data_IF_544818751988
#
_entry.id   IF_544818751988
#
_cell.length_a   1.000
_cell.length_b   1.000
_cell.length_c   1.000
_cell.angle_alpha   90.00
_cell.angle_beta   90.00
_cell.angle_gamma   90.00
#
_symmetry.space_group_name_H-M   'P 1'
#
loop_
_entity.id
_entity.type
_entity.pdbx_description
1 polymer ?
#
# COMPACT_ATOMS: atom_id res chain seq x y z
N UNK A 1 2.72 -24.97 9.36
CA UNK A 1 2.29 -23.38 9.40
C UNK A 1 2.77 -22.49 8.92
N UNK A 2 2.54 -22.05 8.22
CA UNK A 2 3.40 -21.14 7.18
C UNK A 2 3.92 -19.71 7.64
N UNK A 3 5.42 -20.04 7.74
CA UNK A 3 5.94 -18.91 8.05
C UNK A 3 5.95 -17.43 7.79
N UNK A 4 5.88 -16.38 8.45
CA UNK A 4 5.54 -15.33 7.85
C UNK A 4 6.52 -14.43 7.30
N UNK A 5 6.22 -14.08 6.13
CA UNK A 5 7.43 -13.25 5.43
C UNK A 5 7.56 -11.75 5.58
N UNK A 6 6.73 -11.24 6.46
CA UNK A 6 6.42 -9.63 6.73
C UNK A 6 8.17 -9.02 7.39
N UNK A 7 8.73 -10.00 7.90
CA UNK A 7 9.96 -9.08 8.50
C UNK A 7 11.15 -8.94 7.46
N UNK A 8 11.46 -9.86 6.48
CA UNK A 8 12.56 -10.69 5.32
C UNK A 8 11.77 -9.10 4.39
N UNK A 9 10.80 -8.92 4.09
CA UNK A 9 10.04 -8.03 3.19
C UNK A 9 10.65 -6.29 3.81
N UNK A 10 9.94 -6.19 4.87
CA UNK A 10 10.02 -5.00 5.93
C UNK A 10 12.14 -4.56 5.91
N UNK A 11 13.00 -5.50 6.14
CA UNK A 11 13.62 -5.29 5.95
C UNK A 11 14.32 -4.88 4.98
N UNK A 12 13.91 -5.86 3.45
CA UNK A 12 14.89 -5.63 1.93
C UNK A 12 14.45 -3.94 1.65
N UNK A 13 12.56 -3.32 2.25
CA UNK A 13 12.10 -2.48 1.93
C UNK A 13 13.39 -1.18 2.51
N UNK A 14 13.69 -1.54 3.95
CA UNK A 14 14.38 -0.36 4.73
C UNK A 14 15.70 -0.42 3.82
N UNK A 15 16.34 -1.75 3.49
CA UNK A 15 17.78 -1.74 2.50
C UNK A 15 17.96 -0.66 1.23
N UNK A 16 16.32 -1.03 0.64
CA UNK A 16 16.19 -0.39 -0.45
C UNK A 16 16.66 1.20 -0.30
N UNK A 17 15.31 2.07 0.64
CA UNK A 17 15.90 3.06 1.29
C UNK A 17 17.14 3.83 1.49
N UNK A 18 17.52 2.80 2.35
CA UNK A 18 19.04 3.16 3.00
C UNK A 18 20.13 3.32 1.44
N UNK A 19 19.55 2.24 0.52
CA UNK A 19 20.94 2.58 -0.68
C UNK A 19 20.23 3.69 -1.73
N UNK A 20 18.82 4.51 -1.56
CA UNK A 20 18.40 5.47 -2.33
C UNK A 20 17.87 4.67 -3.50
N UNK A 21 17.02 4.18 -3.51
CA UNK A 21 16.29 3.56 -4.75
C UNK A 21 15.21 3.98 -4.76
N UNK A 22 14.61 4.51 -5.88
CA UNK A 22 14.08 5.73 -6.08
C UNK A 22 12.83 4.89 -6.74
N UNK A 23 11.83 5.45 -6.49
CA UNK A 23 10.57 5.05 -7.24
C UNK A 23 10.27 5.42 -8.77
N UNK A 24 10.34 5.01 -9.28
CA UNK A 24 9.85 5.02 -10.98
C UNK A 24 8.08 5.48 -11.53
N UNK A 25 7.97 6.47 -11.93
CA UNK A 25 6.71 6.77 -12.53
C UNK A 25 6.80 6.14 -13.86
N UNK A 26 5.55 5.30 -13.68
CA UNK A 26 4.90 4.24 -15.04
C UNK A 26 4.56 4.75 -15.72
N UNK A 27 3.38 5.87 -15.08
CA UNK A 27 2.58 6.62 -16.31
C UNK A 27 2.16 8.00 -15.25
N UNK A 28 1.73 9.05 -16.06
CA UNK A 28 1.39 10.26 -15.13
C UNK A 28 0.33 10.12 -14.72
N UNK A 29 -0.57 9.72 -14.85
CA UNK A 29 -2.33 9.25 -14.26
C UNK A 29 -1.98 8.68 -12.91
N UNK A 30 -1.46 7.38 -12.88
CA UNK A 30 -2.06 6.50 -11.57
C UNK A 30 -0.17 6.90 -10.81
N UNK A 31 -0.42 7.54 -9.61
CA UNK A 31 0.73 7.79 -8.82
C UNK A 31 0.89 6.92 -7.42
N UNK A 32 -0.43 5.85 -7.13
CA UNK A 32 -0.58 4.46 -6.49
C UNK A 32 0.91 3.47 -7.01
N UNK A 33 0.63 3.30 -8.24
CA UNK A 33 1.01 2.11 -8.94
C UNK A 33 2.50 2.68 -8.87
N UNK A 34 2.99 3.68 -9.00
CA UNK A 34 4.26 3.44 -8.65
C UNK A 34 5.17 3.03 -7.82
N UNK A 35 4.36 3.28 -6.03
CA UNK A 35 5.07 2.79 -5.14
C UNK A 35 4.99 1.36 -5.21
N UNK A 36 3.37 1.04 -5.61
CA UNK A 36 3.37 -1.12 -6.14
C UNK A 36 4.15 -1.14 -6.56
N UNK A 37 5.20 -0.92 -7.43
CA UNK A 37 5.99 -1.26 -8.41
C UNK A 37 6.90 -1.04 -7.72
N UNK A 38 7.21 -0.46 -7.07
CA UNK A 38 8.63 -0.44 -6.10
C UNK A 38 8.65 -1.35 -5.21
N UNK A 39 7.50 -1.75 -4.57
CA UNK A 39 7.45 -2.37 -3.56
C UNK A 39 7.60 -3.94 -3.91
N UNK A 40 6.47 -3.93 -5.35
CA UNK A 40 6.66 -5.30 -5.72
C UNK A 40 8.36 -5.62 -6.12
N UNK A 41 9.46 -5.09 -6.56
CA UNK A 41 10.68 -5.32 -6.53
C UNK A 41 10.85 -6.40 -5.79
N UNK A 42 10.50 -5.55 -4.33
CA UNK A 42 11.02 -5.97 -2.96
C UNK A 42 10.41 -7.67 -3.06
N UNK A 43 9.73 -7.83 -3.27
CA UNK A 43 9.31 -8.91 -3.38
C UNK A 43 9.91 -9.88 -3.76
N UNK A 44 9.61 -9.56 -5.53
CA UNK A 44 10.78 -10.62 -6.59
C UNK A 44 12.00 -10.52 -6.15
N UNK A 45 12.57 -9.39 -5.34
CA UNK A 45 14.32 -9.59 -4.47
C UNK A 45 14.27 -10.64 -3.94
N UNK A 46 13.81 -10.75 -3.50
CA UNK A 46 13.40 -12.15 -1.87
C UNK A 46 13.00 -13.42 -3.16
N UNK A 47 12.82 -13.31 -4.28
CA UNK A 47 11.90 -14.64 -4.74
C UNK A 47 10.90 -15.14 -4.13
N UNK A 48 10.05 -13.70 -4.10
CA UNK A 48 8.70 -14.40 -3.26
C UNK A 48 7.83 -14.12 -4.55
N UNK A 49 6.89 -15.35 -4.39
CA UNK A 49 5.85 -15.54 -5.46
C UNK A 49 4.85 -14.66 -4.98
N UNK A 50 3.72 -14.05 -5.83
CA UNK A 50 2.40 -14.09 -5.36
C UNK A 50 1.44 -14.00 -6.21
N UNK A 51 0.04 -13.66 -5.84
CA UNK A 51 -0.63 -14.20 -7.74
C UNK A 51 -0.86 -12.73 -8.09
N UNK A 52 -1.09 -13.43 -9.22
CA UNK A 52 -1.13 -12.40 -10.22
C UNK A 52 -2.69 -11.13 -9.37
N UNK A 53 -2.13 -10.27 -9.57
CA UNK A 53 -3.14 -8.96 -9.07
C UNK A 53 -4.33 -8.38 -10.43
N UNK A 54 -5.51 -8.49 -9.96
CA UNK A 54 -6.52 -7.91 -11.11
C UNK A 54 -6.96 -7.04 -10.60
N UNK A 55 -7.51 -5.73 -11.50
CA UNK A 55 -7.88 -4.43 -11.00
C UNK A 55 -9.22 -5.07 -9.97
N UNK A 56 -8.63 -4.09 -8.96
CA UNK A 56 -10.08 -4.84 -7.66
C UNK A 56 -9.35 -6.01 -6.93
N UNK A 57 -8.45 -6.34 -6.66
CA UNK A 57 -8.12 -7.27 -5.74
C UNK A 57 -7.89 -6.46 -4.76
N UNK A 58 -8.21 -7.22 -3.68
CA UNK A 58 -7.67 -6.85 -1.92
C UNK A 58 -7.17 -8.35 -1.33
N UNK A 59 -5.99 -8.08 -0.80
CA UNK A 59 -4.91 -7.09 -0.61
C UNK A 59 -4.43 -7.40 -1.73
N UNK A 60 -3.44 -6.09 -2.22
CA UNK A 60 -2.49 -5.96 -3.95
C UNK A 60 -2.22 -6.85 -3.72
N UNK A 61 -0.75 -7.59 -3.03
CA UNK A 61 -0.50 -9.00 -3.10
C UNK A 61 -0.80 -10.00 -2.24
N UNK A 62 -1.02 -11.10 -2.90
CA UNK A 62 -1.44 -12.27 -2.23
C UNK A 62 -0.43 -12.90 -2.39
N UNK A 63 0.51 -14.20 -1.18
CA UNK A 63 1.54 -14.18 -0.85
C UNK A 63 1.51 -15.74 -1.69
N UNK A 64 1.92 -16.82 -2.58
CA UNK A 64 1.55 -18.26 -2.75
C UNK A 64 1.98 -18.67 -2.03
N UNK A 65 2.99 -18.94 -1.35
CA UNK A 65 3.95 -19.64 -0.22
C UNK A 65 3.71 -19.60 1.38
N UNK A 66 3.03 -18.21 1.12
CA UNK A 66 2.86 -17.92 2.62
C UNK A 66 1.22 -17.40 2.90
N UNK A 67 0.72 -17.52 4.05
CA UNK A 67 -0.75 -16.82 4.33
C UNK A 67 -0.29 -15.03 4.86
N UNK A 68 0.63 -14.53 4.31
CA UNK A 68 0.42 -12.94 4.22
C UNK A 68 -0.16 -12.54 3.48
N UNK A 69 -0.47 -11.27 2.75
CA UNK A 69 -1.19 -10.31 2.30
C UNK A 69 -0.54 -8.92 2.45
N UNK A 70 -0.47 -8.13 1.15
CA UNK A 70 0.13 -7.01 1.53
C UNK A 70 -0.72 -5.61 0.52
N UNK A 71 -1.46 -5.08 1.21
CA UNK A 71 -1.75 -3.61 0.63
C UNK A 71 -1.01 -2.41 0.50
N UNK A 72 -0.84 -2.40 -0.47
CA UNK A 72 0.11 -0.99 -0.17
C UNK A 72 -0.07 0.56 -0.53
N UNK A 73 0.20 1.59 -0.20
CA UNK A 73 -0.44 2.67 -0.33
C UNK A 73 0.68 3.77 -0.46
N UNK A 74 0.84 4.21 -1.23
CA UNK A 74 1.80 6.00 -1.47
C UNK A 74 1.32 6.93 -1.01
N UNK A 75 1.59 7.84 0.17
CA UNK A 75 1.52 9.15 0.53
C UNK A 75 2.19 10.06 0.32
N UNK A 76 1.24 11.32 -0.02
CA UNK A 76 2.82 12.53 -0.38
C UNK A 76 2.74 13.43 1.14
N UNK A 77 4.07 13.78 0.98
CA UNK A 77 4.82 14.54 1.75
C UNK A 77 4.79 15.55 1.47
N UNK A 78 5.00 17.00 2.31
CA UNK A 78 4.18 17.28 3.48
C UNK A 78 2.44 17.07 2.17
N UNK A 79 1.52 17.04 3.48
CA UNK A 79 -0.26 16.88 2.54
C UNK A 79 -0.57 15.88 3.19
N UNK A 80 -0.61 14.68 2.43
CA UNK A 80 -0.97 13.31 2.87
C UNK A 80 -0.46 12.25 3.48
N UNK A 81 0.36 12.75 4.36
CA UNK A 81 1.08 12.27 5.54
C UNK A 81 0.47 11.13 6.36
N UNK A 82 -0.47 11.45 7.09
CA UNK A 82 -0.83 10.81 7.86
C UNK A 82 -2.42 10.27 7.42
N UNK A 83 -3.08 10.12 6.46
CA UNK A 83 -4.68 9.70 6.00
C UNK A 83 -4.30 8.94 5.04
N UNK A 84 -5.22 8.08 5.15
CA UNK A 84 -5.13 7.49 3.34
C UNK A 84 -7.07 7.21 3.32
N UNK A 85 -7.07 6.87 2.09
CA UNK A 85 -8.47 6.18 1.58
C UNK A 85 -8.73 5.20 1.72
N UNK A 86 -9.53 4.67 2.68
CA UNK A 86 -9.73 2.82 2.82
C UNK A 86 -10.51 2.66 1.59
N UNK A 87 -11.47 3.38 0.83
CA UNK A 87 -12.23 2.91 -0.18
C UNK A 87 -13.30 2.34 0.35
N UNK A 88 -13.78 0.47 -0.17
CA UNK A 88 -14.20 -0.44 -0.42
C UNK A 88 -14.01 -0.87 0.56
N UNK A 89 -12.81 -1.23 1.54
CA UNK A 89 -12.06 -2.08 2.09
C UNK A 89 -11.83 -1.01 3.46
N UNK A 90 -12.43 -1.85 4.59
CA UNK A 90 -12.12 -1.68 5.76
C UNK A 90 -10.60 -2.66 6.28
N UNK A 91 -9.73 -1.35 7.06
CA UNK A 91 -8.75 -2.27 7.11
C UNK A 91 -8.97 -3.26 8.32
N UNK A 92 -8.42 -5.08 8.13
CA UNK A 92 -8.73 -5.97 8.90
C UNK A 92 -7.15 -6.34 8.78
N UNK A 93 -6.86 -7.33 10.00
CA UNK A 93 -5.54 -8.26 9.87
C UNK A 93 -5.65 -9.12 8.98
N UNK A 94 -7.19 -9.87 9.02
CA UNK A 94 -7.18 -10.91 8.40
C UNK A 94 -8.32 -10.84 7.11
N UNK A 95 -8.13 -11.32 5.74
CA UNK A 95 -8.95 -11.82 4.88
C UNK A 95 -8.89 -12.49 4.42
N UNK A 96 -9.82 -13.35 4.10
CA UNK A 96 -9.87 -14.63 3.36
C UNK A 96 -8.67 -16.13 4.02
N UNK A 97 -8.34 -15.52 5.12
CA UNK A 97 -7.45 -16.86 5.34
C UNK A 97 -5.89 -16.27 5.59
N UNK A 98 -5.83 -15.22 5.44
CA UNK A 98 -4.71 -14.62 4.92
C UNK A 98 -4.47 -13.45 5.78
N UNK A 99 -3.41 -13.15 6.76
CA UNK A 99 -2.49 -12.15 7.33
C UNK A 99 -2.41 -11.03 6.55
N UNK A 100 -3.19 -9.46 6.78
CA UNK A 100 -3.06 -8.33 5.75
C UNK A 100 -2.32 -7.55 6.64
N UNK A 101 -1.03 -7.11 6.01
CA UNK A 101 -0.10 -5.89 6.61
C UNK A 101 -0.05 -4.85 5.22
N UNK A 102 -0.61 -3.67 6.08
CA UNK A 102 -0.61 -1.99 5.31
C UNK A 102 0.82 -1.89 4.85
N UNK A 103 1.54 -1.07 3.62
CA UNK A 103 2.64 -0.99 3.33
C UNK A 103 2.56 0.33 3.12
N UNK A 104 2.55 1.36 3.76
CA UNK A 104 2.66 2.74 3.56
C UNK A 104 4.02 2.99 3.44
N UNK A 105 4.10 3.90 1.68
CA UNK A 105 5.47 4.78 1.87
C UNK A 105 5.31 6.24 1.47
N UNK A 106 6.29 7.18 2.09
CA UNK A 106 5.86 8.78 2.13
C UNK A 106 6.69 8.74 0.22
N UNK A 107 6.93 9.89 -0.10
CA UNK A 107 7.28 10.48 -1.01
C UNK A 107 7.34 12.23 -1.31
N UNK A 108 7.90 12.77 -1.51
CA UNK A 108 7.97 13.79 -1.69
C UNK A 108 6.50 14.71 -2.22
N UNK A 109 6.01 15.19 -1.75
CA UNK A 109 4.77 16.08 -2.40
C UNK A 109 5.52 17.20 -3.77
N UNK A 110 6.86 17.96 -3.20
CA UNK A 110 7.60 18.71 -3.84
C UNK A 110 8.33 18.55 -5.32
N UNK A 111 7.27 18.51 -6.28
CA UNK A 111 8.51 17.86 -7.70
C UNK A 111 9.75 18.16 -8.06
N UNK A 112 10.37 19.03 -7.16
CA UNK A 112 11.59 19.85 -7.67
C UNK A 112 12.74 18.85 -7.22
N UNK A 113 12.25 17.69 -5.67
CA UNK A 113 12.65 16.16 -4.94
C UNK A 113 12.47 14.76 -6.40
N UNK A 114 12.09 15.11 -7.61
CA UNK A 114 11.75 14.21 -8.63
C UNK A 114 13.01 14.61 -9.39
N UNK A 115 13.90 13.38 -10.04
CA UNK A 115 14.37 13.31 -11.31
C UNK A 115 13.81 12.98 -12.18
N UNK A 116 14.29 13.70 -13.35
CA UNK A 116 13.41 13.24 -14.72
C UNK A 116 14.34 12.79 -15.56
N UNK A 117 14.13 11.28 -15.83
CA UNK A 117 14.80 10.20 -16.67
C UNK A 117 14.82 10.89 -18.34
N UNK A 118 15.38 10.47 -18.82
CA UNK A 118 15.44 10.51 -20.73
C UNK A 118 13.85 9.58 -21.18
N UNK A 119 13.15 9.92 -21.57
CA UNK A 119 11.82 10.07 -22.24
C UNK A 119 10.89 10.60 -21.12
N UNK A 120 10.75 11.49 -20.35
CA UNK A 120 10.23 12.05 -19.29
C UNK A 120 9.55 11.56 -17.93
N UNK A 121 10.38 10.03 -17.92
CA UNK A 121 9.79 9.54 -16.87
C UNK A 121 10.53 10.36 -15.72
N UNK A 122 9.19 10.22 -14.36
CA UNK A 122 10.08 10.56 -13.23
C UNK A 122 10.07 9.70 -12.04
N UNK A 123 11.39 9.87 -11.20
CA UNK A 123 11.94 9.22 -10.08
C UNK A 123 11.63 9.88 -9.10
N UNK A 124 11.84 9.16 -7.86
CA UNK A 124 11.38 10.45 -6.64
C UNK A 124 12.17 9.53 -5.48
N UNK A 125 12.12 9.93 -4.44
CA UNK A 125 12.66 8.83 -3.36
C UNK A 125 11.55 8.87 -2.34
N UNK A 126 12.10 7.14 -1.45
CA UNK A 126 11.40 7.43 -0.67
C UNK A 126 11.84 7.19 0.70
N UNK A 127 11.01 8.74 1.15
CA UNK A 127 11.14 9.35 2.09
C UNK A 127 11.20 8.62 3.96
N UNK A 128 10.33 7.59 4.35
CA UNK A 128 10.49 6.57 5.11
C UNK A 128 9.44 5.63 4.65
N UNK A 129 8.95 4.65 5.43
CA UNK A 129 8.17 3.46 5.32
C UNK A 129 7.52 2.39 6.19
N UNK A 130 6.35 2.47 6.94
CA UNK A 130 5.93 1.57 7.27
C UNK A 130 5.37 0.30 7.30
N UNK A 131 5.48 -0.55 7.35
CA UNK A 131 4.45 -1.92 7.55
C UNK A 131 3.81 -2.39 9.05
N UNK A 132 2.60 -2.23 8.70
CA UNK A 132 1.18 -2.44 10.34
C UNK A 132 0.39 -3.87 9.89
N UNK A 133 -0.09 -4.07 10.56
CA UNK A 133 -1.05 -5.34 10.77
C UNK A 133 -2.34 -4.45 10.52
N UNK A 134 -3.58 -5.19 9.74
CA UNK A 134 -4.76 -4.25 9.54
C UNK A 134 -5.11 -3.98 10.80
N UNK A 135 -5.04 -5.30 11.90
CA UNK A 135 -5.86 -5.02 12.95
C UNK A 135 -5.52 -4.04 13.85
N UNK A 136 -3.87 -3.20 13.60
CA UNK A 136 -3.61 -2.03 14.41
C UNK A 136 -4.35 -0.94 14.11
N UNK A 137 -4.29 -0.97 12.59
CA UNK A 137 -5.20 0.25 11.90
C UNK A 137 -6.68 0.88 12.60
N UNK A 138 -7.19 -0.53 12.77
CA UNK A 138 -8.34 -0.85 13.24
C UNK A 138 -8.85 -0.44 14.50
N UNK A 139 -7.71 -0.57 15.58
CA UNK A 139 -7.60 -1.45 16.73
C UNK A 139 -8.94 -0.12 17.69
N UNK A 140 -8.76 0.79 17.29
CA UNK A 140 -9.87 1.86 18.23
C UNK A 140 -11.01 2.06 17.51
N UNK A 141 -11.60 1.31 16.47
CA UNK A 141 -12.61 2.06 15.82
C UNK A 141 -13.89 0.75 15.30
N UNK A 142 -13.37 -0.08 15.47
CA UNK A 142 -14.49 -1.62 15.14
C UNK A 142 -15.01 -1.32 13.49
N UNK A 143 -14.48 -0.96 12.65
CA UNK A 143 -15.15 -0.81 11.16
C UNK A 143 -15.91 -1.59 10.80
N UNK A 144 -16.94 -1.89 10.50
CA UNK A 144 -17.19 -3.02 9.51
C UNK A 144 -17.42 -2.89 8.21
N UNK A 145 -16.51 -3.66 7.06
CA UNK A 145 -16.45 -3.99 5.80
C UNK A 145 -18.17 -3.55 5.48
N UNK A 146 -18.73 -2.68 4.71
CA UNK A 146 -19.83 -2.84 3.74
C UNK A 146 -19.60 -2.84 2.24
N UNK A 147 -20.52 -4.08 2.00
CA UNK A 147 -20.14 -4.50 0.41
C UNK A 147 -20.79 -3.15 -0.68
N UNK A 148 -19.87 -3.07 -1.69
CA UNK A 148 -19.88 -2.42 -2.73
C UNK A 148 -21.34 -2.28 -3.29
N UNK A 149 -21.87 -3.56 -3.49
CA UNK A 149 -23.29 -3.35 -4.24
C UNK A 149 -24.51 -2.67 -3.42
N UNK A 150 -24.64 -2.18 -2.30
CA UNK A 150 -25.37 -1.73 -1.87
C UNK A 150 -26.03 -0.54 -2.48
N UNK A 151 -27.08 -1.00 -2.96
CA UNK A 151 -28.29 0.08 -3.60
C UNK A 151 -28.29 1.09 -3.02
N UNK A 152 -27.53 2.24 -4.21
CA UNK A 152 -28.15 4.01 -3.47
C UNK A 152 -26.43 4.55 -3.57
N UNK A 153 -25.60 3.94 -3.57
CA UNK A 153 -24.59 4.06 -2.75
C UNK A 153 -22.97 4.14 -4.40
N UNK A 154 -23.91 4.09 -5.22
CA UNK A 154 -22.74 4.51 -7.13
C UNK A 154 -22.05 3.06 -7.04
N UNK A 155 -21.15 3.51 -7.85
CA UNK A 155 -20.74 2.10 -8.30
C UNK A 155 -18.92 2.21 -7.59
N UNK A 156 -18.72 2.64 -6.23
CA UNK A 156 -17.43 3.17 -5.49
C UNK A 156 -17.87 2.67 -4.69
N UNK A 157 -18.82 1.67 -3.82
CA UNK A 157 -19.40 1.31 -2.96
C UNK A 157 -19.80 2.01 -2.10
N UNK A 158 -19.80 1.76 -0.80
CA UNK A 158 -20.13 2.40 0.61
C UNK A 158 -20.20 3.89 0.91
N UNK A 159 -20.61 5.14 0.48
CA UNK A 159 -20.16 6.40 1.00
C UNK A 159 -19.59 6.51 2.16
N UNK A 160 -19.80 5.62 3.03
CA UNK A 160 -19.30 5.96 4.39
C UNK A 160 -17.48 6.09 4.87
N UNK A 161 -17.86 4.56 3.66
CA UNK A 161 -16.21 4.10 3.82
C UNK A 161 -15.30 4.87 2.74
N UNK A 162 -16.04 5.58 1.83
CA UNK A 162 -14.76 6.75 1.00
C UNK A 162 -14.75 8.10 1.58
N UNK A 163 -15.76 8.62 2.49
CA UNK A 163 -15.46 9.74 3.34
C UNK A 163 -14.72 9.33 4.62
N UNK A 164 -14.40 8.07 5.16
CA UNK A 164 -13.58 8.10 6.38
C UNK A 164 -12.16 8.14 5.62
N UNK A 165 -11.40 8.62 6.32
CA UNK A 165 -9.96 8.67 6.10
C UNK A 165 -9.09 7.81 7.81
N UNK A 166 -8.66 7.30 7.28
CA UNK A 166 -7.51 6.06 8.53
C UNK A 166 -6.18 7.44 9.11
N UNK A 167 -5.65 6.92 9.71
CA UNK A 167 -4.70 7.74 9.78
C UNK A 167 -3.78 6.73 10.13
N UNK A 168 -2.41 6.86 9.43
CA UNK A 168 -1.31 6.10 9.89
C UNK A 168 -0.43 6.03 10.68
N UNK A 169 -0.60 7.04 11.21
CA UNK A 169 0.08 7.17 12.97
C UNK A 169 -1.10 7.93 14.16
N UNK A 170 -0.97 7.23 15.45
CA UNK A 170 -1.06 8.12 16.35
C UNK A 170 -1.15 9.43 16.79
N UNK A 171 -2.05 10.41 16.31
CA UNK A 171 -2.20 11.90 16.15
C UNK A 171 -1.87 12.57 17.81
#
# INVERSE_FOLDING_TARGET
MSVSVVLDVFAKCVEAVQQGELVESVSTKDKEFHFQNWFQKRLESLSLFFEASCRNTYPDFRMVNSADGFEVKGLAWPGRERDYDCNSQVPSGLHNGRQVFYVFGRYPADLSQYTTQVGGKRSYPVIDLVICHGDFLNADREYIHKNKSIKGFGSYGDLMIRDRKMYVAPT
#
